data_IF_864796874831
#
_entry.id   IF_864796874831
#
_cell.length_a   1.000
_cell.length_b   1.000
_cell.length_c   1.000
_cell.angle_alpha   90.00
_cell.angle_beta   90.00
_cell.angle_gamma   90.00
#
_symmetry.space_group_name_H-M   'P 1'
#
loop_
_entity.id
_entity.type
_entity.pdbx_description
1 polymer ?
#
# COMPACT_ATOMS: atom_id res chain seq x y z
N UNK A 1 -9.22 10.35 -4.03
CA UNK A 1 -9.17 9.05 -4.61
C UNK A 1 -9.81 8.22 -4.24
N UNK A 2 -10.85 7.38 -5.13
CA UNK A 2 -11.20 6.00 -4.34
C UNK A 2 -10.34 5.12 -4.26
N UNK A 3 -10.61 4.78 -2.73
CA UNK A 3 -9.75 4.01 -2.43
C UNK A 3 -10.43 2.35 -2.88
N UNK A 4 -9.29 1.23 -3.54
CA UNK A 4 -10.28 0.27 -4.07
C UNK A 4 -10.85 -0.48 -3.16
N UNK A 5 -12.03 -1.42 -3.34
CA UNK A 5 -12.42 -2.38 -2.78
C UNK A 5 -11.56 -3.55 -2.78
N UNK A 6 -11.11 -3.91 -1.93
CA UNK A 6 -10.09 -5.27 -2.35
C UNK A 6 -11.11 -6.17 -3.21
N UNK A 7 -12.55 -6.45 -2.68
CA UNK A 7 -13.63 -7.21 -2.96
C UNK A 7 -13.94 -7.20 -4.16
N UNK A 8 -13.67 -6.19 -4.93
CA UNK A 8 -14.46 -6.01 -6.26
C UNK A 8 -13.20 -6.29 -7.48
N UNK A 9 -11.72 -6.76 -7.00
CA UNK A 9 -10.62 -7.36 -7.86
C UNK A 9 -10.65 -8.30 -8.07
N UNK A 10 -10.56 -8.61 -9.26
CA UNK A 10 -9.98 -10.21 -9.74
C UNK A 10 -8.92 -10.50 -9.19
N UNK A 11 -8.42 -11.73 -9.29
CA UNK A 11 -7.06 -11.99 -8.44
C UNK A 11 -5.64 -11.68 -8.93
N UNK A 12 -6.21 -11.54 -10.11
CA UNK A 12 -4.83 -10.90 -11.00
C UNK A 12 -4.67 -9.53 -10.47
N UNK A 13 -5.37 -8.77 -10.48
CA UNK A 13 -5.35 -7.24 -10.12
C UNK A 13 -5.01 -7.07 -8.71
N UNK A 14 -5.58 -8.23 -7.87
CA UNK A 14 -5.44 -8.20 -6.17
C UNK A 14 -3.92 -8.48 -6.33
N UNK A 15 -2.91 -9.22 -6.63
CA UNK A 15 -2.06 -9.74 -6.90
C UNK A 15 -0.90 -8.54 -7.24
N UNK A 16 -1.41 -8.19 -8.82
CA UNK A 16 -0.82 -7.01 -8.70
C UNK A 16 -0.25 -5.88 -8.22
N UNK A 17 -1.63 -5.80 -7.69
CA UNK A 17 -1.68 -4.03 -6.70
C UNK A 17 -0.89 -4.55 -5.47
N UNK A 18 -0.93 -5.46 -4.89
CA UNK A 18 -0.32 -5.74 -4.28
C UNK A 18 1.28 -5.67 -4.35
N UNK A 19 1.42 -5.79 -5.29
CA UNK A 19 3.05 -6.00 -5.31
C UNK A 19 4.03 -4.83 -5.74
N UNK A 20 2.50 -4.08 -6.35
CA UNK A 20 3.06 -3.01 -6.94
C UNK A 20 3.13 -1.85 -5.50
N UNK A 21 2.36 -1.77 -4.40
CA UNK A 21 2.11 -1.49 -3.16
C UNK A 21 3.39 -1.53 -2.24
N UNK A 22 3.79 -2.97 -2.42
CA UNK A 22 5.07 -3.63 -1.73
C UNK A 22 6.40 -2.37 -2.15
N UNK A 23 6.68 -1.77 -3.50
CA UNK A 23 7.32 -0.91 -4.30
C UNK A 23 6.95 0.26 -3.34
N UNK A 24 5.49 0.33 -3.90
CA UNK A 24 6.11 2.12 -3.27
C UNK A 24 5.90 2.47 -2.03
N UNK A 25 5.60 1.37 -0.73
CA UNK A 25 5.86 1.80 0.41
C UNK A 25 7.33 1.71 1.01
N UNK A 26 8.02 0.76 0.09
CA UNK A 26 9.85 0.42 0.59
C UNK A 26 10.47 1.72 0.16
N UNK A 27 9.80 2.28 -1.29
CA UNK A 27 10.61 3.85 -1.61
C UNK A 27 9.88 4.98 -1.13
N UNK A 28 8.59 5.30 -0.34
CA UNK A 28 8.12 6.18 0.28
C UNK A 28 9.14 6.33 1.77
N UNK A 29 9.11 4.73 2.44
CA UNK A 29 9.39 5.01 3.61
C UNK A 29 10.84 5.40 3.60
N UNK A 30 12.05 5.02 2.58
CA UNK A 30 13.21 5.07 2.35
C UNK A 30 13.39 6.69 2.08
N UNK A 31 12.36 7.57 1.45
CA UNK A 31 12.08 8.56 1.13
C UNK A 31 11.98 9.36 3.02
N UNK A 32 11.05 8.90 3.60
CA UNK A 32 10.66 9.64 4.95
C UNK A 32 11.59 9.54 5.77
N UNK A 33 11.99 8.66 6.23
CA UNK A 33 13.44 8.21 6.76
C UNK A 33 14.36 9.13 6.84
N UNK A 34 14.27 9.81 5.37
CA UNK A 34 15.92 10.47 5.17
C UNK A 34 15.08 11.58 4.77
N UNK A 35 13.85 12.11 5.35
CA UNK A 35 13.60 13.63 5.39
C UNK A 35 13.74 14.24 6.67
N UNK A 36 14.07 15.27 6.69
CA UNK A 36 14.44 16.33 7.52
C UNK A 36 13.88 17.79 7.35
N UNK A 37 12.83 17.53 6.67
CA UNK A 37 12.27 18.76 6.59
C UNK A 37 10.73 19.14 7.10
N UNK A 38 10.27 20.12 6.64
CA UNK A 38 9.08 20.33 7.21
C UNK A 38 7.68 19.66 6.29
N UNK A 39 8.10 19.16 5.45
CA UNK A 39 7.23 18.13 4.59
C UNK A 39 7.42 16.91 5.19
N UNK A 40 8.11 16.12 6.11
CA UNK A 40 8.14 15.01 6.60
C UNK A 40 6.81 14.21 6.87
N UNK A 41 5.89 14.81 7.83
CA UNK A 41 4.77 14.61 8.01
C UNK A 41 3.42 14.25 7.34
N UNK A 42 4.26 15.30 6.30
CA UNK A 42 3.04 14.99 4.76
C UNK A 42 3.36 13.36 4.47
N UNK A 43 4.43 13.17 4.05
CA UNK A 43 5.69 11.78 3.70
C UNK A 43 4.77 11.22 4.67
N UNK A 44 4.81 10.49 6.19
CA UNK A 44 4.46 10.30 7.17
C UNK A 44 3.33 9.57 6.65
N UNK A 45 1.79 10.63 6.76
CA UNK A 45 0.60 10.22 6.15
C UNK A 45 0.03 9.29 4.90
N UNK A 46 1.14 9.85 3.93
CA UNK A 46 1.05 9.28 3.07
C UNK A 46 1.57 8.09 3.02
N UNK A 47 2.93 7.49 3.69
CA UNK A 47 2.85 5.77 3.98
C UNK A 47 2.01 5.46 4.87
N UNK A 48 1.02 6.29 5.83
CA UNK A 48 0.00 5.23 6.89
C UNK A 48 -0.90 4.97 5.91
N UNK A 49 -1.14 5.77 5.17
CA UNK A 49 -2.60 5.55 3.52
C UNK A 49 -1.95 4.69 3.06
N UNK A 50 -0.68 4.09 2.08
CA UNK A 50 -0.21 2.94 1.62
C UNK A 50 -0.47 1.73 2.50
N UNK A 51 -0.10 1.69 3.55
CA UNK A 51 0.11 0.91 4.40
C UNK A 51 -1.00 -0.06 5.44
N UNK A 52 -1.55 1.20 4.97
CA UNK A 52 -3.46 0.67 5.51
C UNK A 52 -3.61 -0.53 4.21
N UNK A 53 -4.06 0.69 2.94
CA UNK A 53 -4.38 -0.63 1.93
C UNK A 53 -3.29 -1.25 1.19
N UNK A 54 -2.10 -1.81 1.83
CA UNK A 54 -1.55 -2.71 1.83
C UNK A 54 -2.18 -4.07 2.74
N UNK A 55 -1.92 -3.58 4.09
CA UNK A 55 -2.99 -4.50 4.78
C UNK A 55 -4.35 -4.89 4.18
N UNK A 56 -5.12 -3.97 3.82
CA UNK A 56 -6.68 -4.02 2.93
C UNK A 56 -6.63 -5.31 2.38
N UNK A 57 -5.57 -5.02 0.78
CA UNK A 57 -4.85 -6.14 0.21
C UNK A 57 -4.52 -7.69 0.67
N UNK A 58 -3.73 -7.36 1.56
CA UNK A 58 -3.18 -8.37 2.18
C UNK A 58 -4.38 -9.43 2.46
N UNK A 59 -5.16 -9.37 3.31
CA UNK A 59 -6.19 -9.57 3.68
C UNK A 59 -7.50 -10.28 2.69
N UNK A 60 -7.56 -9.98 2.24
CA UNK A 60 -8.67 -10.11 0.89
C UNK A 60 -7.61 -11.10 -0.13
N UNK A 61 -6.72 -10.68 -0.15
CA UNK A 61 -5.44 -12.15 -1.06
C UNK A 61 -5.93 -13.41 0.67
N UNK A 62 -5.36 -13.21 1.15
CA UNK A 62 -5.44 -14.72 2.35
C UNK A 62 -6.64 -15.35 2.60
N UNK A 63 -7.80 -14.04 2.56
CA UNK A 63 -9.09 -14.58 2.30
C UNK A 63 -9.60 -15.42 1.14
N UNK A 64 -9.14 -15.22 0.21
CA UNK A 64 -8.68 -16.25 -1.44
C UNK A 64 -8.23 -17.33 -1.13
N UNK A 65 -7.34 -17.49 -0.72
CA UNK A 65 -5.77 -18.81 -0.36
C UNK A 65 -4.98 -18.00 -1.74
N UNK A 66 -5.22 -16.94 -2.24
CA UNK A 66 -3.70 -16.82 -2.98
C UNK A 66 -2.73 -16.29 -2.52
N UNK A 67 -1.78 -17.32 -2.77
CA UNK A 67 -0.15 -17.52 -2.43
C UNK A 67 0.78 -17.18 -3.76
#
# INVERSE_FOLDING_TARGET
MNNPNPSELTDSELVALNNILVGEVTKLSKVVNNDTSNDKPIGEQSLSGLISLYQRLQKEIESRSLS
#
